data_IF_636694143246
#
_entry.id   IF_636694143246
#
_cell.length_a   1.000
_cell.length_b   1.000
_cell.length_c   1.000
_cell.angle_alpha   90.00
_cell.angle_beta   90.00
_cell.angle_gamma   90.00
#
_symmetry.space_group_name_H-M   'P 1'
#
loop_
_entity.id
_entity.type
_entity.pdbx_description
1 polymer ?
#
# COMPACT_ATOMS: atom_id res chain seq x y z
N UNK A 1 -22.22 -12.73 1.83
CA UNK A 1 -23.07 -12.15 2.70
C UNK A 1 -21.98 -11.36 4.03
N UNK A 2 -20.75 -12.06 4.56
CA UNK A 2 -20.09 -11.19 5.84
C UNK A 2 -19.36 -10.18 4.95
N UNK A 3 -18.46 -10.70 3.97
CA UNK A 3 -17.83 -9.59 2.91
C UNK A 3 -18.20 -8.67 2.65
N UNK A 4 -19.05 -8.66 1.92
CA UNK A 4 -19.97 -7.55 1.12
C UNK A 4 -20.25 -7.00 2.11
N UNK A 5 -21.02 -7.27 3.53
CA UNK A 5 -21.17 -6.32 4.42
C UNK A 5 -20.33 -4.89 4.75
N UNK A 6 -19.16 -6.41 4.88
CA UNK A 6 -17.84 -5.20 5.82
C UNK A 6 -16.92 -4.51 4.71
N UNK A 7 -17.68 -4.85 3.21
CA UNK A 7 -16.71 -3.85 2.12
C UNK A 7 -18.12 -2.75 1.91
N UNK A 8 -19.28 -3.02 2.18
CA UNK A 8 -20.11 -1.82 2.02
C UNK A 8 -19.56 -1.20 3.10
N UNK A 9 -20.09 -1.46 4.76
CA UNK A 9 -19.50 -0.39 5.85
C UNK A 9 -18.38 0.03 5.42
N UNK A 10 -16.61 -0.66 4.69
CA UNK A 10 -15.94 0.39 5.10
C UNK A 10 -16.27 1.23 4.09
N UNK A 11 -17.04 1.10 2.95
CA UNK A 11 -16.83 1.97 2.12
C UNK A 11 -17.83 3.34 1.94
N UNK A 12 -19.26 3.02 2.94
CA UNK A 12 -19.54 3.95 3.43
C UNK A 12 -19.07 4.81 4.00
N UNK A 13 -18.17 4.56 5.80
CA UNK A 13 -17.60 5.16 6.40
C UNK A 13 -16.49 6.00 5.21
N UNK A 14 -16.06 5.45 4.73
CA UNK A 14 -14.99 6.30 3.74
C UNK A 14 -15.79 7.53 3.04
N UNK A 15 -16.75 7.64 2.53
CA UNK A 15 -17.82 8.01 1.81
C UNK A 15 -18.30 9.02 3.07
N UNK A 16 -18.69 9.17 3.60
CA UNK A 16 -19.65 10.20 4.85
C UNK A 16 -18.43 10.78 5.40
N UNK A 17 -17.21 10.21 5.74
CA UNK A 17 -15.43 11.32 5.91
C UNK A 17 -15.28 11.95 4.47
N UNK A 18 -15.13 11.68 3.65
CA UNK A 18 -14.87 12.76 2.66
C UNK A 18 -16.29 13.28 2.47
N UNK A 19 -17.55 13.38 2.40
CA UNK A 19 -18.54 14.50 2.08
C UNK A 19 -18.52 15.27 3.77
N UNK A 20 -18.00 14.83 5.05
CA UNK A 20 -18.36 15.74 5.90
C UNK A 20 -16.88 16.36 5.91
N UNK A 21 -15.45 16.13 5.28
CA UNK A 21 -14.84 16.65 5.38
C UNK A 21 -14.85 18.34 4.16
N UNK A 22 -15.80 17.69 3.29
CA UNK A 22 -16.09 18.71 2.15
C UNK A 22 -16.66 19.71 3.07
N UNK A 23 -17.13 20.20 3.83
CA UNK A 23 -17.30 21.68 5.20
C UNK A 23 -16.16 22.76 5.09
N UNK A 24 -15.13 22.05 4.42
CA UNK A 24 -14.19 23.04 4.85
C UNK A 24 -13.04 23.04 6.26
N UNK A 25 -12.95 22.04 7.23
CA UNK A 25 -12.12 21.60 7.72
C UNK A 25 -11.51 20.52 8.16
N UNK A 26 -12.25 19.63 6.76
CA UNK A 26 -11.24 18.46 6.72
C UNK A 26 -9.86 18.54 6.77
N UNK A 27 -9.14 17.13 7.25
CA UNK A 27 -7.34 17.28 6.77
C UNK A 27 -7.53 16.86 5.49
N UNK A 28 -6.35 17.24 4.57
CA UNK A 28 -6.25 16.19 3.73
C UNK A 28 -6.03 15.29 3.03
N UNK A 29 -5.21 14.70 4.35
CA UNK A 29 -4.98 13.15 4.34
C UNK A 29 -6.41 12.44 4.32
N UNK A 30 -7.71 12.94 5.03
CA UNK A 30 -9.11 12.01 4.49
C UNK A 30 -9.05 11.76 3.73
N UNK A 31 -8.96 12.68 2.47
CA UNK A 31 -9.44 12.34 1.00
C UNK A 31 -8.43 11.40 0.06
N UNK A 32 -7.22 11.24 0.55
CA UNK A 32 -6.45 10.49 0.08
C UNK A 32 -6.41 9.24 -0.43
N UNK A 33 -6.99 8.25 1.18
CA UNK A 33 -7.37 6.96 0.95
C UNK A 33 -8.70 6.70 0.10
N UNK A 34 -9.23 7.62 0.25
CA UNK A 34 -11.23 7.17 -0.68
C UNK A 34 -10.58 7.33 -2.50
N UNK A 35 -9.86 8.53 -2.35
CA UNK A 35 -9.42 8.78 -4.17
C UNK A 35 -8.34 8.02 -4.46
N UNK A 36 -7.17 7.35 -3.57
CA UNK A 36 -6.73 6.12 -4.00
C UNK A 36 -7.18 4.87 -4.32
N UNK A 37 -8.16 4.31 -3.26
CA UNK A 37 -9.11 3.11 -3.12
C UNK A 37 -9.97 3.29 -4.80
N UNK A 38 -10.48 4.66 -5.08
CA UNK A 38 -11.36 5.00 -6.18
C UNK A 38 -10.62 4.73 -7.89
N UNK A 39 -9.45 5.14 -7.56
CA UNK A 39 -8.22 4.99 -8.70
C UNK A 39 -7.93 3.51 -8.93
N UNK A 40 -7.85 2.76 -8.14
CA UNK A 40 -7.03 1.69 -8.18
C UNK A 40 -8.35 0.49 -8.55
N UNK A 41 -9.15 0.87 -8.34
CA UNK A 41 -10.48 -0.33 -8.33
C UNK A 41 -10.94 0.22 -9.93
N UNK A 42 -10.79 1.68 -10.39
CA UNK A 42 -11.11 2.13 -11.72
C UNK A 42 -10.31 1.67 -12.94
N UNK A 43 -8.49 1.81 -12.15
CA UNK A 43 -7.78 0.90 -12.99
C UNK A 43 -7.68 -0.19 -13.12
N UNK A 44 -8.11 -1.24 -12.56
CA UNK A 44 -8.30 -2.48 -12.23
C UNK A 44 -9.40 -2.82 -13.09
N UNK A 45 -10.18 -2.23 -13.32
CA UNK A 45 -11.71 -2.63 -14.19
C UNK A 45 -11.46 -2.62 -15.54
N UNK A 46 -10.32 -0.95 -16.05
CA UNK A 46 -10.13 -0.76 -17.31
C UNK A 46 -9.46 -1.64 -17.85
N UNK A 47 -8.25 -2.02 -17.23
CA UNK A 47 -7.61 -3.05 -17.26
C UNK A 47 -7.96 -4.29 -17.65
N UNK A 48 -8.20 -4.45 -16.65
CA UNK A 48 -9.31 -6.28 -16.75
C UNK A 48 -9.83 -6.06 -17.99
N UNK A 49 -10.66 -5.08 -18.53
CA UNK A 49 -11.66 -5.04 -19.45
C UNK A 49 -10.37 -4.99 -20.71
N UNK A 50 -9.33 -4.02 -21.08
CA UNK A 50 -8.51 -3.73 -22.06
C UNK A 50 -7.94 -5.31 -22.79
N UNK A 51 -7.34 -5.98 -21.35
CA UNK A 51 -6.56 -7.21 -21.80
C UNK A 51 -7.74 -8.30 -21.49
N UNK A 52 -8.84 -7.93 -21.94
CA UNK A 52 -9.65 -9.31 -21.90
C UNK A 52 -9.75 -9.18 -23.59
N UNK A 53 -9.45 -8.18 -23.72
CA UNK A 53 -9.15 -7.97 -25.53
C UNK A 53 -8.30 -7.56 -26.27
N UNK A 54 -7.26 -7.73 -25.81
CA UNK A 54 -5.71 -7.25 -26.27
C UNK A 54 -4.72 -8.43 -25.46
N UNK A 55 -3.65 -8.32 -26.12
CA UNK A 55 -2.46 -9.38 -25.53
C UNK A 55 -1.24 -8.70 -24.48
N UNK A 56 -1.65 -8.91 -23.57
CA UNK A 56 -1.26 -7.82 -22.11
C UNK A 56 0.72 -8.71 -22.09
N UNK A 57 1.32 -9.14 -22.76
CA UNK A 57 2.34 -9.82 -22.87
C UNK A 57 3.46 -8.83 -23.75
N UNK A 58 2.69 -7.82 -24.52
CA UNK A 58 3.32 -7.02 -25.89
C UNK A 58 4.21 -5.72 -25.15
N UNK A 59 5.16 -5.14 -25.72
CA UNK A 59 5.70 -4.11 -25.52
C UNK A 59 4.65 -2.78 -25.74
N UNK A 60 3.68 -3.24 -26.82
CA UNK A 60 2.88 -2.12 -27.15
C UNK A 60 1.64 -2.03 -26.22
N UNK A 61 0.96 -3.23 -25.48
CA UNK A 61 0.15 -3.41 -24.16
C UNK A 61 1.00 -2.81 -23.22
N UNK A 62 2.18 -2.97 -22.89
CA UNK A 62 3.11 -2.42 -21.78
C UNK A 62 3.01 -0.96 -21.42
N UNK A 63 3.45 -0.50 -23.03
CA UNK A 63 3.59 1.20 -23.21
C UNK A 63 2.20 1.30 -22.63
N UNK A 64 1.15 1.07 -23.22
CA UNK A 64 -0.37 1.41 -23.10
C UNK A 64 -0.88 1.42 -21.66
N UNK A 65 -0.23 0.53 -21.10
CA UNK A 65 -0.41 0.15 -19.26
C UNK A 65 0.00 1.60 -18.82
N UNK A 66 1.37 1.68 -18.56
CA UNK A 66 2.23 2.71 -18.33
C UNK A 66 1.60 4.04 -18.96
N UNK A 67 1.06 4.38 -19.68
CA UNK A 67 0.59 6.01 -20.53
C UNK A 67 -0.95 6.14 -19.90
N UNK A 68 -1.65 4.74 -20.11
CA UNK A 68 -3.08 5.41 -19.25
C UNK A 68 -3.17 5.18 -18.18
N UNK A 69 -2.27 4.74 -17.25
CA UNK A 69 -2.21 5.00 -15.86
C UNK A 69 -1.51 6.25 -15.48
N UNK A 70 -0.49 6.91 -16.19
CA UNK A 70 0.00 7.84 -15.99
C UNK A 70 -1.17 9.15 -16.05
N UNK A 71 -1.85 8.94 -17.46
CA UNK A 71 -3.23 9.95 -17.93
C UNK A 71 -4.03 9.75 -17.37
N UNK A 72 -4.70 8.94 -16.39
CA UNK A 72 -5.45 8.97 -15.08
C UNK A 72 -5.07 9.35 -14.01
N UNK A 73 -3.55 8.86 -14.13
CA UNK A 73 -3.07 9.22 -12.72
C UNK A 73 -3.04 11.09 -12.29
N UNK A 74 -2.43 11.24 -13.55
CA UNK A 74 -2.01 13.17 -13.69
C UNK A 74 -3.37 13.36 -14.05
N UNK A 75 -3.97 13.29 -14.71
CA UNK A 75 -4.91 13.97 -15.70
C UNK A 75 -6.33 13.61 -14.53
N UNK A 76 -7.01 12.83 -14.04
CA UNK A 76 -8.15 13.07 -13.59
C UNK A 76 -7.69 12.68 -11.93
N UNK A 77 -7.15 11.94 -11.36
CA UNK A 77 -6.99 11.42 -10.06
C UNK A 77 -5.94 12.86 -9.32
N UNK A 78 -4.82 13.27 -9.75
CA UNK A 78 -4.45 14.39 -9.29
C UNK A 78 -5.24 15.85 -9.06
N UNK A 79 -6.12 16.26 -10.43
CA UNK A 79 -7.05 17.42 -10.23
C UNK A 79 -7.72 17.09 -9.56
N UNK A 80 -8.78 15.78 -9.42
CA UNK A 80 -9.54 15.69 -8.57
C UNK A 80 -9.28 15.91 -7.20
N UNK A 81 -8.13 15.43 -6.65
CA UNK A 81 -7.75 15.37 -5.32
C UNK A 81 -7.10 16.76 -4.68
N UNK A 82 -7.06 17.77 -6.04
CA UNK A 82 -6.47 18.75 -5.98
C UNK A 82 -7.88 20.12 -5.68
N UNK A 83 -9.41 19.34 -6.28
CA UNK A 83 -10.42 19.50 -5.92
C UNK A 83 -10.35 19.40 -4.84
N UNK A 84 -10.53 18.59 -4.26
CA UNK A 84 -11.21 18.27 -2.79
C UNK A 84 -9.72 18.76 -1.49
N UNK A 85 -8.42 18.64 -2.09
CA UNK A 85 -7.65 19.36 -1.53
C UNK A 85 -7.12 20.96 -0.74
N UNK A 86 -8.27 21.51 -2.37
CA UNK A 86 -8.23 23.33 -2.51
C UNK A 86 -6.53 23.81 -2.60
N UNK A 87 -5.76 22.58 -2.69
CA UNK A 87 -3.77 22.83 -2.91
C UNK A 87 -3.27 21.57 -3.82
N UNK A 88 -2.57 22.08 -4.98
CA UNK A 88 -1.89 21.22 -5.48
C UNK A 88 -1.59 19.71 -4.69
N UNK A 89 -1.66 18.75 -4.82
CA UNK A 89 -1.71 17.77 -3.83
C UNK A 89 -0.32 17.25 -3.98
N UNK A 90 0.92 17.21 -4.35
CA UNK A 90 2.37 17.49 -4.56
C UNK A 90 2.78 18.42 -3.25
N UNK A 91 2.06 19.02 -3.93
CA UNK A 91 3.11 20.53 -2.48
C UNK A 91 2.63 20.09 -1.50
N UNK A 92 1.47 19.97 -0.77
CA UNK A 92 0.49 19.46 -0.20
C UNK A 92 1.52 17.77 0.50
N UNK A 93 1.80 16.98 -0.11
CA UNK A 93 2.17 16.20 0.53
C UNK A 93 3.87 16.14 0.95
N UNK A 94 4.80 17.29 0.00
CA UNK A 94 5.96 17.74 0.32
C UNK A 94 6.36 17.91 1.46
N UNK A 95 5.82 19.11 1.94
CA UNK A 95 5.11 20.24 2.80
C UNK A 95 5.39 19.48 4.12
N UNK A 96 3.74 18.57 4.04
CA UNK A 96 3.18 17.33 4.67
C UNK A 96 4.79 16.59 5.49
N UNK A 97 5.56 16.01 4.46
CA UNK A 97 6.41 15.37 4.76
C UNK A 97 7.75 15.76 5.54
N UNK A 98 7.86 17.44 5.10
CA UNK A 98 8.97 18.11 6.00
C UNK A 98 8.46 19.15 6.99
N UNK A 99 7.28 18.51 7.31
CA UNK A 99 6.67 19.47 8.42
C UNK A 99 7.53 19.66 9.56
N UNK A 100 7.82 18.62 10.18
CA UNK A 100 8.24 18.32 11.35
C UNK A 100 9.84 17.16 11.26
N UNK A 101 10.81 17.19 12.31
CA UNK A 101 12.14 16.84 12.58
C UNK A 101 11.34 15.18 13.00
N UNK A 102 10.43 14.74 13.88
CA UNK A 102 9.94 13.54 13.96
C UNK A 102 9.68 12.98 12.34
N UNK A 103 9.21 14.13 11.38
CA UNK A 103 8.32 13.18 10.53
C UNK A 103 9.92 12.45 9.82
N UNK A 104 10.86 13.37 9.22
CA UNK A 104 12.12 13.12 9.16
C UNK A 104 12.65 12.13 9.22
N UNK A 105 12.85 11.80 11.18
CA UNK A 105 13.49 10.73 11.48
C UNK A 105 13.03 9.51 11.04
N UNK A 106 11.64 9.34 11.32
CA UNK A 106 11.02 8.74 11.07
C UNK A 106 10.83 8.24 9.21
N UNK A 107 11.17 9.03 8.25
CA UNK A 107 11.54 8.50 7.24
C UNK A 107 12.56 8.25 6.59
N UNK A 108 13.96 8.77 7.44
CA UNK A 108 14.90 8.14 7.27
C UNK A 108 15.27 6.63 7.99
N UNK A 109 14.54 6.61 9.36
CA UNK A 109 14.42 5.14 9.65
C UNK A 109 13.91 3.95 9.03
N UNK A 110 12.62 5.03 8.14
CA UNK A 110 12.03 3.58 7.93
C UNK A 110 12.86 3.35 6.11
N UNK A 111 13.65 4.56 5.46
CA UNK A 111 14.30 4.01 4.69
C UNK A 111 15.68 3.41 4.97
N UNK A 112 16.39 3.33 5.78
CA UNK A 112 17.46 2.42 6.18
C UNK A 112 17.22 1.12 6.56
N UNK A 113 15.52 0.83 7.26
CA UNK A 113 15.04 -0.78 7.36
C UNK A 113 14.40 -0.97 5.72
N UNK A 114 14.27 0.03 4.66
CA UNK A 114 14.07 -0.48 3.26
C UNK A 114 15.50 -1.31 3.12
N UNK A 115 16.18 -0.40 2.83
CA UNK A 115 17.70 -1.07 2.65
C UNK A 115 18.63 -1.82 3.25
N UNK A 116 18.05 -2.20 4.35
CA UNK A 116 18.73 -3.43 4.91
C UNK A 116 18.24 -4.43 4.64
N UNK A 117 16.42 -4.20 4.76
CA UNK A 117 15.94 -5.34 3.92
C UNK A 117 16.02 -6.46 2.63
N UNK A 118 16.11 -4.47 1.87
CA UNK A 118 16.78 -5.07 0.46
C UNK A 118 18.20 -5.49 0.32
N UNK A 119 18.91 -5.18 1.03
CA UNK A 119 20.12 -6.27 0.70
C UNK A 119 20.17 -7.25 1.60
N UNK A 120 19.30 -7.64 2.25
CA UNK A 120 19.29 -9.29 2.86
C UNK A 120 18.86 -10.03 1.81
N UNK A 121 17.87 -9.35 0.92
CA UNK A 121 17.15 -10.72 0.23
C UNK A 121 17.82 -10.68 -1.16
N UNK A 122 18.79 -9.31 -1.22
CA UNK A 122 20.22 -9.36 -2.62
C UNK A 122 20.57 -10.52 -2.25
N UNK A 123 21.46 -10.79 -1.00
CA UNK A 123 22.14 -11.06 -0.61
C UNK A 123 21.80 -12.97 -0.27
N UNK A 124 21.16 -12.91 0.07
CA UNK A 124 20.35 -14.17 -0.11
C UNK A 124 20.05 -15.01 -1.62
N UNK A 125 19.77 -13.44 -2.23
CA UNK A 125 19.07 -14.73 -3.73
C UNK A 125 20.69 -14.72 -4.43
N UNK A 126 21.41 -14.40 -4.34
CA UNK A 126 23.53 -14.37 -4.82
C UNK A 126 23.53 -15.44 -4.03
N UNK A 127 23.65 -15.86 -2.90
CA UNK A 127 24.07 -16.77 -2.45
C UNK A 127 23.23 -18.06 -2.80
N UNK A 128 22.16 -18.17 -3.13
CA UNK A 128 21.43 -19.04 -3.79
C UNK A 128 21.96 -19.72 -4.75
N UNK A 129 22.27 -18.67 -5.98
CA UNK A 129 22.64 -19.21 -6.81
C UNK A 129 24.13 -20.23 -6.86
N UNK A 130 24.75 -20.72 -5.93
CA UNK A 130 25.93 -21.76 -5.92
C UNK A 130 25.62 -22.13 -4.93
N UNK A 131 24.57 -22.35 -4.82
CA UNK A 131 24.31 -24.15 -3.62
C UNK A 131 23.14 -24.45 -3.56
N UNK A 132 22.92 -25.40 -5.04
CA UNK A 132 21.48 -26.76 -5.37
C UNK A 132 20.94 -27.27 -3.70
N UNK A 133 20.45 -26.42 -2.98
CA UNK A 133 19.95 -27.24 -2.03
C UNK A 133 18.29 -26.60 -1.77
N UNK A 134 17.55 -27.16 -2.18
CA UNK A 134 16.27 -26.41 -2.03
C UNK A 134 15.87 -26.26 -0.52
N UNK A 135 15.95 -25.35 0.08
CA UNK A 135 15.80 -24.95 1.56
C UNK A 135 13.77 -25.20 2.25
N UNK A 136 13.92 -25.22 2.94
CA UNK A 136 12.38 -24.94 3.47
C UNK A 136 12.18 -23.44 3.97
N UNK A 137 12.05 -22.63 2.84
CA UNK A 137 12.15 -21.12 3.07
C UNK A 137 10.86 -20.72 3.46
N UNK A 138 9.70 -20.82 3.40
CA UNK A 138 8.51 -20.27 3.58
C UNK A 138 8.20 -20.13 5.01
N UNK A 139 8.43 -20.37 6.35
CA UNK A 139 7.65 -19.82 7.86
C UNK A 139 8.63 -19.06 8.40
N UNK A 140 9.67 -18.82 7.83
CA UNK A 140 11.07 -18.12 8.48
C UNK A 140 10.49 -17.00 7.78
N UNK A 141 10.88 -16.72 6.72
CA UNK A 141 10.35 -15.33 5.69
C UNK A 141 9.25 -15.04 6.05
N UNK A 142 8.48 -15.46 6.09
CA UNK A 142 7.06 -14.71 6.81
C UNK A 142 7.02 -13.81 7.75
N UNK A 143 7.82 -14.84 8.99
CA UNK A 143 8.21 -14.40 10.56
C UNK A 143 9.34 -13.15 10.47
N UNK A 144 9.54 -12.87 9.25
CA UNK A 144 10.93 -11.58 8.73
C UNK A 144 10.00 -10.44 8.38
N UNK A 145 8.99 -10.35 7.66
CA UNK A 145 8.36 -9.55 7.18
C UNK A 145 7.17 -9.07 7.92
N UNK A 146 6.54 -10.00 8.79
CA UNK A 146 5.95 -9.99 9.60
C UNK A 146 6.58 -8.90 11.00
N UNK A 147 7.78 -9.15 11.13
CA UNK A 147 8.69 -8.47 12.45
C UNK A 147 9.24 -7.23 11.60
N UNK A 148 9.46 -7.24 10.44
CA UNK A 148 9.70 -5.90 9.65
C UNK A 148 8.49 -5.17 9.76
N UNK A 149 7.76 -5.62 9.24
CA UNK A 149 6.05 -4.95 9.27
C UNK A 149 5.93 -3.86 10.85
N UNK A 150 6.00 -4.66 11.75
CA UNK A 150 6.25 -4.25 13.53
C UNK A 150 7.11 -3.34 13.76
N UNK A 151 7.85 -3.56 13.19
CA UNK A 151 9.19 -2.33 13.39
C UNK A 151 9.06 -1.41 12.54
N UNK A 152 8.00 -1.27 11.57
CA UNK A 152 8.05 -0.08 10.62
C UNK A 152 6.67 0.75 11.07
N UNK A 153 5.27 -0.43 11.87
CA UNK A 153 4.23 0.21 12.08
C UNK A 153 3.70 0.89 13.75
N UNK A 154 5.35 0.32 14.64
CA UNK A 154 4.89 0.63 16.41
C UNK A 154 5.51 1.70 16.36
N UNK A 155 6.60 2.43 15.99
CA UNK A 155 6.72 4.02 15.63
C UNK A 155 5.88 4.90 15.22
N UNK A 156 5.69 4.28 14.16
CA UNK A 156 4.56 5.09 13.10
C UNK A 156 3.52 5.45 13.55
N UNK A 157 2.93 4.35 14.59
CA UNK A 157 1.75 4.81 15.68
C UNK A 157 2.10 5.20 16.93
N UNK A 158 3.47 5.74 17.62
CA UNK A 158 3.67 6.00 18.51
C UNK A 158 3.81 7.23 18.40
N UNK A 159 4.65 7.87 17.18
CA UNK A 159 5.48 9.00 17.44
C UNK A 159 4.36 9.97 16.02
N UNK A 160 4.29 9.29 14.61
CA UNK A 160 3.20 10.50 13.87
C UNK A 160 2.03 9.59 13.32
N UNK A 161 1.32 9.03 13.32
CA UNK A 161 0.08 8.30 13.31
C UNK A 161 -0.55 8.83 11.37
N UNK A 162 -0.60 10.50 11.13
CA UNK A 162 -0.92 11.41 9.98
C UNK A 162 0.37 10.57 9.44
N UNK A 163 1.56 10.34 9.39
CA UNK A 163 2.87 10.14 8.52
C UNK A 163 2.21 8.91 8.21
N UNK A 164 2.43 7.70 9.19
CA UNK A 164 2.14 6.43 8.81
C UNK A 164 0.51 6.25 8.28
N UNK A 165 -0.37 6.75 8.21
CA UNK A 165 -1.62 6.67 7.24
C UNK A 165 -1.31 7.19 6.01
N UNK A 166 -0.62 8.24 5.70
CA UNK A 166 -0.27 8.99 4.17
C UNK A 166 0.33 7.50 3.96
N UNK A 167 1.69 7.04 4.52
CA UNK A 167 2.53 6.08 3.91
C UNK A 167 2.16 5.00 3.60
N UNK A 168 1.32 4.44 4.40
CA UNK A 168 0.52 3.16 4.42
C UNK A 168 -0.71 3.39 3.29
N UNK A 169 -1.35 4.50 3.01
CA UNK A 169 -2.05 4.58 1.41
C UNK A 169 -1.22 4.42 0.49
N UNK A 170 0.02 5.15 0.60
CA UNK A 170 1.08 5.42 -0.65
C UNK A 170 1.39 3.85 -1.21
N UNK A 171 1.97 3.25 0.31
CA UNK A 171 2.27 1.49 -0.21
C UNK A 171 1.60 0.82 -0.64
N UNK A 172 -0.31 0.90 -0.14
CA UNK A 172 -1.10 0.14 -1.04
C UNK A 172 -1.31 0.26 -2.18
N UNK A 173 -1.42 1.41 -2.79
CA UNK A 173 -1.36 2.22 -4.08
C UNK A 173 0.08 1.19 -4.87
N UNK A 174 1.09 1.71 -4.52
CA UNK A 174 2.41 1.26 -5.08
C UNK A 174 2.30 -0.51 -5.25
N UNK A 175 1.63 -1.21 -4.27
CA UNK A 175 1.87 -2.87 -3.95
C UNK A 175 0.48 -3.15 -5.02
N UNK A 176 -0.61 -2.50 -4.89
CA UNK A 176 -1.56 -3.02 -6.27
C UNK A 176 -1.19 -3.06 -7.28
N UNK A 177 -0.59 -1.49 -8.05
CA UNK A 177 0.28 -1.60 -9.21
C UNK A 177 1.10 -2.44 -9.47
N UNK A 178 1.86 -3.19 -8.42
CA UNK A 178 2.79 -3.99 -9.05
C UNK A 178 2.69 -5.16 -8.88
N UNK A 179 1.37 -5.47 -8.35
CA UNK A 179 0.32 -6.51 -8.11
C UNK A 179 -0.23 -6.48 -9.79
N UNK A 180 -0.99 -5.61 -10.73
CA UNK A 180 -1.58 -5.27 -11.86
C UNK A 180 -0.20 -5.44 -12.84
N UNK A 181 0.91 -5.04 -12.52
CA UNK A 181 2.05 -5.32 -13.64
C UNK A 181 2.25 -6.66 -13.28
N UNK A 182 2.59 -7.44 -12.03
CA UNK A 182 2.56 -9.08 -12.17
C UNK A 182 1.58 -9.85 -12.66
N UNK A 183 0.26 -9.23 -12.68
CA UNK A 183 -0.56 -9.99 -12.78
C UNK A 183 -0.86 -10.14 -14.46
N UNK A 184 -0.61 -9.11 -15.09
CA UNK A 184 -0.75 -9.01 -16.35
C UNK A 184 0.11 -9.01 -17.09
N UNK A 185 1.25 -9.54 -16.58
CA UNK A 185 3.00 -9.57 -16.99
C UNK A 185 3.53 -8.85 -17.92
N UNK A 186 2.95 -7.42 -17.43
CA UNK A 186 3.62 -6.28 -18.05
C UNK A 186 4.62 -5.85 -17.80
N UNK A 187 5.59 -6.16 -19.59
CA UNK A 187 6.85 -5.43 -19.49
C UNK A 187 7.26 -4.40 -19.30
N UNK A 188 9.46 -4.52 -18.85
CA UNK A 188 9.43 -5.24 -18.85
C UNK A 188 9.48 -5.67 -16.87
N UNK A 189 8.23 -5.22 -16.29
CA UNK A 189 8.86 -5.54 -14.50
C UNK A 189 8.13 -6.69 -14.26
N UNK A 190 6.92 -7.15 -15.35
CA UNK A 190 6.12 -8.84 -14.67
C UNK A 190 6.87 -10.10 -14.73
N UNK A 191 7.80 -10.03 -15.40
CA UNK A 191 8.50 -10.94 -15.41
C UNK A 191 9.82 -11.25 -14.68
N UNK A 192 10.40 -9.92 -13.95
CA UNK A 192 11.19 -9.65 -12.84
C UNK A 192 10.55 -9.88 -11.58
N UNK A 193 9.50 -9.19 -11.42
CA UNK A 193 8.72 -9.66 -10.15
C UNK A 193 7.98 -10.75 -10.00
N UNK A 194 7.60 -11.79 -11.00
CA UNK A 194 7.53 -12.73 -11.08
C UNK A 194 8.54 -13.94 -10.65
N UNK A 195 9.54 -13.40 -10.84
CA UNK A 195 11.20 -14.43 -10.54
C UNK A 195 11.38 -13.76 -9.42
N UNK A 196 11.38 -12.33 -8.87
CA UNK A 196 11.76 -12.67 -7.66
C UNK A 196 10.78 -12.68 -6.61
N UNK A 197 9.38 -12.68 -7.33
CA UNK A 197 8.56 -13.20 -6.11
C UNK A 197 8.10 -14.47 -5.96
N UNK A 198 8.69 -15.60 -6.95
CA UNK A 198 8.84 -16.92 -6.74
C UNK A 198 9.85 -17.62 -5.65
N UNK A 199 10.78 -16.73 -5.73
CA UNK A 199 11.79 -17.09 -4.48
C UNK A 199 10.92 -17.20 -2.65
N UNK A 200 9.55 -16.41 -2.65
CA UNK A 200 8.95 -16.11 -1.72
C UNK A 200 7.75 -17.15 -1.76
N UNK A 201 7.84 -18.09 -2.32
CA UNK A 201 6.21 -19.06 -3.02
C UNK A 201 7.18 -20.30 -2.68
N UNK A 202 6.29 -21.12 -1.42
CA UNK A 202 6.14 -22.25 -0.80
C UNK A 202 5.70 -22.99 -2.14
N UNK A 203 6.59 -24.45 -2.41
CA UNK A 203 5.68 -25.28 -3.21
C UNK A 203 4.35 -25.67 -2.92
N UNK A 204 3.79 -25.97 -0.82
CA UNK A 204 2.43 -26.11 -0.65
C UNK A 204 1.65 -25.06 -1.14
N UNK A 205 2.17 -24.00 -1.15
CA UNK A 205 1.40 -22.91 -1.95
C UNK A 205 1.13 -22.71 -3.77
N UNK A 206 0.58 -22.89 -3.87
CA UNK A 206 0.25 -23.14 -5.29
C UNK A 206 -0.87 -21.55 -5.82
N UNK A 207 -0.73 -20.83 -4.49
CA UNK A 207 -1.23 -19.76 -4.86
C UNK A 207 -0.90 -18.74 -5.21
N UNK A 208 -1.55 -17.55 -5.89
CA UNK A 208 -0.51 -16.36 -7.15
C UNK A 208 -0.83 -15.03 -5.60
N UNK A 209 0.49 -15.47 -4.76
CA UNK A 209 0.54 -13.99 -3.07
C UNK A 209 1.82 -13.27 -3.65
N UNK A 210 1.58 -12.29 -4.46
CA UNK A 210 1.56 -11.07 -3.91
C UNK A 210 0.69 -10.78 -2.51
N UNK A 211 -0.74 -11.15 -2.70
CA UNK A 211 -1.83 -10.91 -1.70
C UNK A 211 -1.62 -10.61 -0.30
N UNK A 212 -0.25 -11.66 0.17
CA UNK A 212 -0.11 -11.65 1.56
C UNK A 212 0.58 -10.80 1.95
N UNK A 213 1.02 -9.95 1.65
CA UNK A 213 1.89 -8.52 1.86
C UNK A 213 0.76 -7.49 1.72
N UNK A 214 -0.19 -7.36 0.93
CA UNK A 214 -1.96 -6.39 0.79
C UNK A 214 -2.47 -7.10 2.02
N UNK A 215 -2.50 -8.09 2.42
CA UNK A 215 -3.72 -8.76 3.76
C UNK A 215 -2.77 -7.62 4.64
N UNK A 216 -1.41 -8.29 4.83
CA UNK A 216 -1.03 -7.62 5.81
C UNK A 216 -0.58 -6.09 6.14
N UNK A 217 -0.25 -5.42 5.01
CA UNK A 217 -0.63 -4.29 5.15
C UNK A 217 -2.08 -3.41 5.33
N UNK A 218 -3.19 -4.19 4.52
CA UNK A 218 -4.10 -4.18 5.30
C UNK A 218 -4.73 -4.03 6.69
N UNK A 219 -4.12 -5.83 6.97
CA UNK A 219 -4.44 -6.03 8.27
C UNK A 219 -4.16 -4.86 9.24
N UNK A 220 -3.20 -4.41 9.31
CA UNK A 220 -2.43 -3.36 10.00
C UNK A 220 -2.67 -1.96 9.80
N UNK A 221 -3.39 -1.94 8.66
CA UNK A 221 -3.76 0.11 8.60
C UNK A 221 -5.41 0.09 8.42
N UNK A 222 -5.70 -0.93 8.64
CA UNK A 222 -7.18 -0.84 8.76
C UNK A 222 -7.64 -0.12 9.90
N UNK A 223 -7.36 -0.24 11.10
CA UNK A 223 -7.50 0.60 12.33
C UNK A 223 -7.13 2.01 11.97
N UNK A 224 -5.81 2.01 11.51
CA UNK A 224 -5.58 3.36 11.44
C UNK A 224 -6.46 3.84 10.31
N UNK A 225 -6.83 3.66 9.81
CA UNK A 225 -7.55 3.94 8.33
C UNK A 225 -9.09 4.85 8.48
N UNK A 226 -9.51 3.58 9.74
CA UNK A 226 -11.04 3.84 9.97
C UNK A 226 -11.11 4.76 11.36
N UNK A 227 -9.59 4.72 12.65
CA UNK A 227 -9.79 5.37 13.43
C UNK A 227 -8.94 6.36 13.89
N UNK A 228 -8.42 6.92 12.55
CA UNK A 228 -7.30 8.45 13.15
C UNK A 228 -7.22 9.21 14.07
N UNK A 229 -8.93 9.78 14.76
CA UNK A 229 -8.86 10.43 15.48
C UNK A 229 -9.44 9.98 17.32
N UNK A 230 -9.19 8.56 17.54
CA UNK A 230 -9.52 7.55 18.63
C UNK A 230 -8.86 8.01 19.95
N UNK A 231 -7.50 8.94 19.71
CA UNK A 231 -6.80 8.77 20.56
C UNK A 231 -6.72 9.73 21.58
N UNK A 232 -6.97 11.20 21.14
CA UNK A 232 -6.68 11.85 21.24
C UNK A 232 -7.93 12.50 22.80
N UNK A 233 -9.12 11.52 22.89
CA UNK A 233 -10.49 12.00 23.31
C UNK A 233 -10.74 10.96 24.71
N UNK A 234 -9.56 9.75 24.78
CA UNK A 234 -9.93 8.57 25.82
C UNK A 234 -8.24 7.84 26.23
N UNK A 235 -7.99 8.59 27.27
CA UNK A 235 -7.25 7.87 28.24
C UNK A 235 -7.42 6.96 29.14
N UNK A 236 -8.43 6.55 29.41
CA UNK A 236 -9.13 6.28 30.25
C UNK A 236 -10.49 5.33 30.04
N UNK A 237 -10.23 4.36 28.81
CA UNK A 237 -11.52 3.57 28.09
C UNK A 237 -10.59 2.27 27.41
N UNK A 238 -11.06 1.14 27.09
CA UNK A 238 -11.09 0.09 25.83
C UNK A 238 -10.67 0.31 24.71
N UNK A 239 -11.28 1.23 24.58
CA UNK A 239 -10.79 2.37 23.09
C UNK A 239 -9.33 2.81 22.54
N UNK A 240 -8.56 2.51 24.02
CA UNK A 240 -6.88 3.00 23.68
C UNK A 240 -5.95 1.98 22.83
N UNK A 241 -6.60 0.76 23.01
CA UNK A 241 -5.81 -0.49 21.97
C UNK A 241 -6.86 -0.79 20.49
N UNK A 242 -7.21 -0.07 20.23
CA UNK A 242 -8.11 -0.12 18.82
C UNK A 242 -7.65 0.44 17.80
N UNK A 243 -6.40 1.26 18.33
CA UNK A 243 -5.12 1.12 16.60
C UNK A 243 -4.27 0.07 16.38
N UNK A 244 -3.92 -0.09 17.82
CA UNK A 244 -2.89 -1.62 17.77
C UNK A 244 -3.78 -2.85 17.51
N UNK A 245 -4.89 -3.02 17.51
CA UNK A 245 -5.54 -4.34 17.27
C UNK A 245 -5.53 -5.15 15.61
N UNK A 246 -4.62 -3.97 15.10
CA UNK A 246 -4.01 -4.49 13.51
C UNK A 246 -2.52 -5.11 13.31
N UNK A 247 -1.99 -4.86 14.62
CA UNK A 247 -0.21 -4.71 14.76
C UNK A 247 0.27 -6.15 16.00
N UNK A 248 -1.30 -6.19 17.08
CA UNK A 248 -0.84 -7.47 17.29
C UNK A 248 -1.33 -8.75 17.06
#
# INVERSE_FOLDING_TARGET
LIVLGGLSFVLNQLIKRSLNAVGGKGDPADYLLLVTLVALVLLGIIFSALFFFMDSTTWTSALFFYMMTAVLGLGVFVPWLQYLIKRHPLFWLVEFLVQSKTRLYLLLFWTCLVLVACGIVLLQNSKRSTDSKKPQVSTITRKYFHFLAVVVYVPGVMYDRSLLYVAAVVCLAVFVLLEYVRFFHIKPLGQTLRTLLTLFLDERDSGPLILSHIYLLLGMSLPVWLFPRLCATSLSGPSTLLPYCGIL
#
